data_IF_824845277426
#
_entry.id   IF_824845277426
#
_cell.length_a   1.000
_cell.length_b   1.000
_cell.length_c   1.000
_cell.angle_alpha   90.00
_cell.angle_beta   90.00
_cell.angle_gamma   90.00
#
_symmetry.space_group_name_H-M   'P 1'
#
loop_
_entity.id
_entity.type
_entity.pdbx_description
1 polymer ?
#
# COMPACT_ATOMS: atom_id res chain seq x y z
N UNK A 1 71.86 5.39 -27.57
CA UNK A 1 70.82 5.04 -26.38
C UNK A 1 70.27 4.10 -26.00
N UNK A 2 70.27 2.78 -24.96
CA UNK A 2 70.00 1.84 -25.33
C UNK A 2 68.92 1.85 -24.17
N UNK A 3 68.45 0.80 -23.74
CA UNK A 3 67.25 -0.05 -22.58
C UNK A 3 65.81 0.15 -22.75
N UNK A 4 65.23 -0.55 -23.32
CA UNK A 4 65.22 -1.96 -22.96
C UNK A 4 64.08 -2.31 -21.40
N UNK A 5 62.99 -2.98 -21.75
CA UNK A 5 62.36 -3.53 -21.00
C UNK A 5 60.43 -3.67 -21.00
N UNK A 6 60.41 -4.83 -21.50
CA UNK A 6 60.10 -5.97 -21.11
C UNK A 6 58.09 -5.83 -21.56
N UNK A 7 57.55 -6.38 -21.97
CA UNK A 7 56.82 -7.62 -21.77
C UNK A 7 55.95 -8.30 -20.46
N UNK A 8 55.06 -8.09 -21.08
CA UNK A 8 53.33 -8.97 -19.94
C UNK A 8 52.40 -9.13 -20.13
N UNK A 9 52.25 -9.78 -20.88
CA UNK A 9 51.08 -10.89 -21.95
C UNK A 9 50.69 -12.07 -20.69
N UNK A 10 49.52 -12.14 -20.57
CA UNK A 10 49.07 -13.36 -19.74
C UNK A 10 47.51 -13.68 -20.06
N UNK A 11 46.27 -14.09 -20.27
CA UNK A 11 45.92 -14.83 -21.68
C UNK A 11 44.22 -14.94 -21.25
N UNK A 12 43.49 -14.70 -22.80
CA UNK A 12 42.76 -15.20 -22.98
C UNK A 12 42.45 -16.63 -22.54
N UNK A 13 41.17 -17.15 -22.15
CA UNK A 13 40.47 -18.63 -22.02
C UNK A 13 39.58 -19.40 -20.88
N UNK A 14 38.86 -19.46 -20.37
CA UNK A 14 37.57 -20.33 -19.46
C UNK A 14 36.78 -20.37 -20.55
N UNK A 15 36.34 -21.67 -20.80
CA UNK A 15 35.25 -21.78 -21.25
C UNK A 15 33.95 -22.00 -20.52
N UNK A 16 32.68 -21.63 -20.77
CA UNK A 16 31.84 -21.99 -19.97
C UNK A 16 30.77 -23.22 -20.49
N UNK A 17 31.20 -24.63 -19.89
CA UNK A 17 30.39 -25.58 -20.28
C UNK A 17 29.39 -26.29 -19.03
N UNK A 18 28.22 -26.22 -19.25
CA UNK A 18 27.58 -27.67 -19.08
C UNK A 18 27.18 -26.85 -17.40
N UNK A 19 26.32 -26.34 -17.48
CA UNK A 19 24.65 -26.64 -16.16
C UNK A 19 23.53 -26.78 -16.93
N UNK A 20 23.64 -28.56 -17.65
CA UNK A 20 21.95 -28.14 -17.92
C UNK A 20 21.77 -30.11 -17.50
N UNK A 21 20.80 -30.30 -16.84
CA UNK A 21 19.93 -31.73 -15.89
C UNK A 21 20.21 -31.45 -14.86
N UNK A 22 19.46 -30.55 -14.16
CA UNK A 22 18.45 -31.35 -13.13
C UNK A 22 17.39 -30.46 -12.65
N UNK A 23 16.02 -30.60 -13.55
CA UNK A 23 14.54 -30.44 -12.87
C UNK A 23 13.69 -30.21 -13.95
N UNK A 24 13.37 -31.81 -14.54
CA UNK A 24 12.48 -32.24 -15.08
C UNK A 24 11.88 -33.63 -13.74
N UNK A 25 11.42 -32.86 -12.36
CA UNK A 25 10.01 -33.07 -12.21
C UNK A 25 8.86 -33.31 -12.36
N UNK A 26 7.79 -33.90 -13.14
CA UNK A 26 6.51 -33.56 -13.69
C UNK A 26 5.88 -33.30 -12.16
N UNK A 27 5.14 -32.57 -12.17
CA UNK A 27 3.90 -31.87 -10.61
C UNK A 27 3.05 -32.47 -11.26
N UNK A 28 2.29 -33.92 -11.11
CA UNK A 28 1.11 -34.23 -11.39
C UNK A 28 -0.07 -33.06 -10.59
N UNK A 29 -0.46 -32.17 -11.23
CA UNK A 29 -1.89 -32.07 -10.89
C UNK A 29 -2.91 -32.37 -11.14
N UNK A 30 -3.37 -32.30 -9.66
CA UNK A 30 -5.05 -33.08 -9.42
C UNK A 30 -5.98 -31.76 -8.83
N UNK A 31 -7.04 -31.04 -9.43
CA UNK A 31 -7.08 -30.04 -8.77
C UNK A 31 -8.55 -30.53 -7.62
N UNK A 32 -8.08 -29.92 -6.00
CA UNK A 32 -8.45 -30.18 -5.37
C UNK A 32 -9.92 -29.05 -4.94
N UNK A 33 -10.97 -29.54 -5.66
CA UNK A 33 -12.20 -28.77 -4.60
C UNK A 33 -12.33 -28.47 -3.73
N UNK A 34 -11.59 -27.46 -2.38
CA UNK A 34 -12.17 -27.51 -1.41
C UNK A 34 -12.66 -26.16 -0.90
N UNK A 35 -14.26 -26.56 -0.87
CA UNK A 35 -15.42 -25.87 -0.82
C UNK A 35 -15.23 -25.77 0.89
N UNK A 36 -14.56 -24.28 1.82
CA UNK A 36 -14.88 -23.23 2.67
C UNK A 36 -16.07 -24.08 2.98
N UNK A 37 -16.30 -24.74 4.67
CA UNK A 37 -17.65 -24.98 4.95
C UNK A 37 -18.61 -23.51 5.28
N UNK A 38 -19.31 -23.51 5.29
CA UNK A 38 -20.55 -22.94 5.89
C UNK A 38 -20.09 -22.14 7.23
N UNK A 39 -20.00 -23.39 8.37
CA UNK A 39 -19.61 -23.56 9.45
C UNK A 39 -18.04 -22.58 9.58
N UNK A 40 -17.37 -22.26 9.34
CA UNK A 40 -15.94 -21.95 9.41
C UNK A 40 -16.23 -20.23 9.13
N UNK A 41 -17.01 -20.12 7.73
CA UNK A 41 -17.58 -18.63 7.53
C UNK A 41 -18.24 -18.48 8.72
N UNK A 42 -19.23 -18.90 9.21
CA UNK A 42 -19.76 -18.52 10.70
C UNK A 42 -19.40 -18.45 11.59
N UNK A 43 -17.90 -19.12 11.77
CA UNK A 43 -17.00 -18.79 12.96
C UNK A 43 -16.16 -17.13 12.86
N UNK A 44 -15.91 -17.50 11.48
CA UNK A 44 -15.20 -15.55 11.40
C UNK A 44 -16.15 -14.57 11.56
N UNK A 45 -17.23 -14.67 10.79
CA UNK A 45 -18.52 -13.65 11.13
C UNK A 45 -18.88 -13.61 12.32
N UNK A 46 -18.93 -14.74 12.98
CA UNK A 46 -19.30 -14.85 14.51
C UNK A 46 -18.46 -14.03 15.33
N UNK A 47 -17.50 -14.55 15.49
CA UNK A 47 -16.11 -13.62 15.58
C UNK A 47 -15.99 -12.23 15.35
N UNK A 48 -16.67 -11.69 14.27
CA UNK A 48 -16.50 -10.40 13.94
C UNK A 48 -17.22 -9.44 14.58
N UNK A 49 -18.60 -10.33 14.28
CA UNK A 49 -20.25 -9.81 14.70
C UNK A 49 -20.40 -9.93 16.25
N UNK A 50 -20.15 -10.82 17.10
CA UNK A 50 -19.85 -11.07 18.44
C UNK A 50 -19.10 -10.04 19.01
N UNK A 51 -17.94 -10.00 18.63
CA UNK A 51 -16.84 -8.53 19.44
C UNK A 51 -17.84 -7.24 19.01
N UNK A 52 -18.24 -7.46 18.01
CA UNK A 52 -19.16 -5.77 17.81
C UNK A 52 -20.03 -5.75 18.93
N UNK A 53 -21.03 -6.67 18.88
CA UNK A 53 -22.31 -6.33 20.05
C UNK A 53 -21.61 -6.48 21.52
N UNK A 54 -20.93 -7.03 21.63
CA UNK A 54 -20.57 -6.69 22.93
C UNK A 54 -19.83 -5.36 23.66
N UNK A 55 -18.80 -5.42 22.52
CA UNK A 55 -18.01 -4.07 22.34
C UNK A 55 -19.05 -2.67 22.94
N UNK A 56 -20.05 -2.88 21.85
CA UNK A 56 -21.77 -1.69 21.92
C UNK A 56 -22.00 -1.25 23.37
N UNK A 57 -22.04 -2.52 24.39
CA UNK A 57 -22.92 -2.42 25.82
C UNK A 57 -22.03 -1.79 26.60
N UNK A 58 -20.49 -2.40 26.56
CA UNK A 58 -19.72 -1.78 27.43
C UNK A 58 -18.93 -0.33 27.39
N UNK A 59 -18.92 -0.10 26.39
CA UNK A 59 -18.26 1.41 25.69
C UNK A 59 -19.52 2.74 26.80
N UNK A 60 -21.01 2.04 26.47
CA UNK A 60 -21.46 3.44 26.52
C UNK A 60 -21.60 3.97 28.32
N UNK A 61 -21.08 2.72 28.89
CA UNK A 61 -20.47 3.40 30.43
C UNK A 61 -19.77 3.66 30.81
N UNK A 62 -18.42 3.34 30.17
CA UNK A 62 -17.11 4.39 30.72
C UNK A 62 -16.96 5.59 29.84
N UNK A 63 -17.84 5.12 28.63
CA UNK A 63 -18.04 6.87 28.10
C UNK A 63 -18.21 8.23 28.67
N UNK A 64 -19.16 7.71 30.12
CA UNK A 64 -19.87 9.02 30.24
C UNK A 64 -19.12 10.07 31.92
N UNK A 65 -18.15 8.90 31.85
CA UNK A 65 -17.04 9.81 32.93
C UNK A 65 -15.45 10.25 32.51
N UNK A 66 -15.09 10.25 30.77
CA UNK A 66 -14.32 10.74 30.63
C UNK A 66 -14.23 12.10 29.61
N UNK A 67 -15.48 12.30 29.41
CA UNK A 67 -16.03 13.20 28.56
C UNK A 67 -15.61 14.77 28.58
N UNK A 68 -14.96 15.64 29.57
CA UNK A 68 -14.48 16.28 30.12
C UNK A 68 -12.84 16.81 30.27
N UNK A 69 -11.74 15.72 30.03
CA UNK A 69 -10.76 15.66 29.85
C UNK A 69 -10.32 16.77 29.07
N UNK A 70 -9.62 17.96 29.51
CA UNK A 70 -9.09 18.65 28.50
C UNK A 70 -7.30 18.33 28.91
N UNK A 71 -6.35 18.14 27.50
CA UNK A 71 -5.49 18.22 27.95
C UNK A 71 -4.27 19.45 27.28
N UNK A 72 -3.16 19.75 27.80
CA UNK A 72 -2.55 21.05 27.58
C UNK A 72 -1.90 21.24 25.69
N UNK A 73 -1.80 19.53 25.47
CA UNK A 73 -1.38 19.71 24.40
C UNK A 73 -2.52 19.35 23.27
N UNK A 74 -3.09 20.12 22.43
CA UNK A 74 -3.96 20.24 21.15
C UNK A 74 -4.37 19.46 20.89
N UNK A 75 -3.05 18.55 19.86
CA UNK A 75 -3.02 17.61 19.42
C UNK A 75 -3.76 16.07 20.30
N UNK A 76 -3.49 16.33 21.09
CA UNK A 76 -3.88 15.10 22.50
C UNK A 76 -5.41 15.21 22.42
N UNK A 77 -5.67 16.67 22.52
CA UNK A 77 -7.41 17.17 22.22
C UNK A 77 -8.18 16.41 21.12
N UNK A 78 -7.40 16.47 20.18
CA UNK A 78 -7.92 16.21 18.79
C UNK A 78 -8.02 15.11 18.60
N UNK A 79 -7.52 14.32 19.03
CA UNK A 79 -7.52 12.31 19.37
C UNK A 79 -8.41 12.00 20.06
N UNK A 80 -8.48 12.78 21.29
CA UNK A 80 -9.81 12.52 22.19
C UNK A 80 -10.69 12.42 21.79
N UNK A 81 -10.84 13.51 20.62
CA UNK A 81 -12.43 14.01 19.97
C UNK A 81 -12.60 13.31 18.78
N UNK A 82 -11.53 12.53 18.09
CA UNK A 82 -11.58 11.48 16.86
C UNK A 82 -12.39 9.83 17.90
N UNK A 83 -11.70 9.68 18.94
CA UNK A 83 -12.02 8.48 19.59
C UNK A 83 -13.13 8.87 19.76
N UNK A 84 -14.50 10.08 20.32
CA UNK A 84 -15.73 9.96 20.64
C UNK A 84 -16.28 9.91 18.98
N UNK A 85 -15.56 10.66 18.06
CA UNK A 85 -16.14 11.01 16.86
C UNK A 85 -16.18 9.20 16.25
N UNK A 86 -15.29 8.24 16.55
CA UNK A 86 -15.23 7.26 15.58
C UNK A 86 -15.27 6.21 16.47
N UNK A 87 -16.10 5.48 17.22
CA UNK A 87 -16.43 4.81 18.58
C UNK A 87 -16.11 3.22 18.50
N UNK A 88 -16.36 3.25 17.01
CA UNK A 88 -16.09 1.54 16.35
C UNK A 88 -14.78 1.16 16.25
N UNK A 89 -14.38 1.64 15.59
CA UNK A 89 -12.92 2.33 14.97
C UNK A 89 -11.72 2.15 16.07
N UNK A 90 -11.81 3.29 17.24
CA UNK A 90 -11.03 3.36 18.53
C UNK A 90 -10.93 2.74 19.42
N UNK A 91 -9.85 2.48 19.69
CA UNK A 91 -9.60 1.85 21.13
C UNK A 91 -9.87 3.28 22.11
N UNK A 92 -10.95 2.76 23.07
CA UNK A 92 -10.86 4.40 23.77
C UNK A 92 -9.79 4.48 24.71
N UNK A 93 -9.09 3.29 24.90
CA UNK A 93 -8.62 3.23 26.22
C UNK A 93 -6.43 3.74 25.77
N UNK A 94 -6.50 4.13 24.74
CA UNK A 94 -5.44 4.79 24.05
C UNK A 94 -4.96 6.00 24.67
N UNK A 95 -4.19 6.64 25.80
CA UNK A 95 -3.71 7.29 25.94
C UNK A 95 -3.28 8.69 25.11
N UNK A 96 -3.78 9.48 24.78
CA UNK A 96 -4.31 10.47 23.93
C UNK A 96 -2.87 11.22 23.85
N UNK A 97 -2.46 11.96 25.12
CA UNK A 97 -1.28 12.28 25.10
C UNK A 97 -0.05 11.63 24.73
N UNK A 98 0.29 10.27 25.13
CA UNK A 98 1.34 9.55 24.70
C UNK A 98 1.22 9.19 22.92
N UNK A 99 -0.25 9.16 22.26
CA UNK A 99 -0.11 9.33 21.02
C UNK A 99 0.66 10.95 20.49
N UNK A 100 -0.10 12.01 20.93
CA UNK A 100 0.17 12.58 20.39
C UNK A 100 1.93 13.19 20.43
N UNK A 101 2.51 12.66 21.41
CA UNK A 101 3.92 12.55 21.54
C UNK A 101 4.74 11.60 20.39
N UNK A 102 3.99 10.75 20.19
CA UNK A 102 4.64 9.33 19.12
C UNK A 102 4.33 10.82 17.42
N UNK A 103 3.16 11.07 17.53
CA UNK A 103 3.15 11.43 16.59
C UNK A 103 3.98 12.62 15.94
N UNK A 104 4.14 13.65 17.27
CA UNK A 104 5.22 14.80 17.33
C UNK A 104 6.67 14.76 16.74
N UNK A 105 7.01 13.33 17.51
CA UNK A 105 8.50 12.60 17.29
C UNK A 105 8.49 12.43 15.90
N UNK A 106 7.50 11.66 15.76
CA UNK A 106 7.62 11.30 14.15
C UNK A 106 7.62 11.82 13.11
N UNK A 107 6.76 12.96 13.00
CA UNK A 107 6.93 14.22 12.11
C UNK A 107 8.56 14.78 12.15
N UNK A 108 8.69 15.19 13.00
CA UNK A 108 10.37 15.43 13.76
C UNK A 108 11.09 14.41 13.09
N UNK A 109 11.76 13.58 13.53
CA UNK A 109 12.47 12.10 12.65
C UNK A 109 12.44 11.60 11.24
N UNK A 110 11.18 11.90 11.15
CA UNK A 110 10.80 11.84 9.05
C UNK A 110 11.25 13.16 8.71
N UNK A 111 11.53 14.22 8.98
CA UNK A 111 10.98 15.56 8.39
C UNK A 111 9.87 15.85 7.19
N UNK A 112 8.78 15.19 8.17
CA UNK A 112 7.89 15.62 7.35
C UNK A 112 7.16 16.98 8.18
N UNK A 113 6.56 18.27 7.25
CA UNK A 113 6.11 19.07 8.61
C UNK A 113 4.82 18.72 9.30
N UNK A 114 4.55 19.31 9.82
CA UNK A 114 3.22 19.28 10.59
C UNK A 114 2.11 20.18 10.12
N UNK A 115 2.14 19.94 8.78
CA UNK A 115 1.17 20.67 7.98
C UNK A 115 -0.51 20.12 8.17
N UNK A 116 -1.43 20.64 8.27
CA UNK A 116 -2.55 20.20 9.00
C UNK A 116 -3.15 19.25 7.84
N UNK A 117 -3.09 19.38 6.92
CA UNK A 117 -3.20 18.36 5.82
C UNK A 117 -2.57 16.95 6.11
N UNK A 118 -1.22 16.97 6.29
CA UNK A 118 -0.03 15.71 6.72
C UNK A 118 -0.83 15.05 7.95
N UNK A 119 -1.11 16.13 8.93
CA UNK A 119 -1.15 15.34 10.20
C UNK A 119 -2.68 14.74 10.08
N UNK A 120 -3.88 15.28 9.94
CA UNK A 120 -4.90 15.05 9.34
C UNK A 120 -4.72 13.37 8.68
N UNK A 121 -3.75 13.29 7.49
CA UNK A 121 -3.63 12.21 7.28
C UNK A 121 -3.13 10.99 7.83
N UNK A 122 -2.28 11.49 8.72
CA UNK A 122 -1.66 10.36 9.84
C UNK A 122 -2.90 9.96 10.62
N UNK A 123 -3.00 10.95 11.36
CA UNK A 123 -4.49 10.30 12.23
C UNK A 123 -5.90 9.79 11.75
N UNK A 124 -6.10 10.09 9.97
CA UNK A 124 -6.56 9.54 9.37
C UNK A 124 -6.32 7.85 9.19
N UNK A 125 -5.43 7.77 9.19
CA UNK A 125 -4.37 6.24 8.70
C UNK A 125 -4.59 5.22 10.14
N UNK A 126 -4.18 6.15 11.26
CA UNK A 126 -4.04 5.41 12.59
C UNK A 126 -5.08 4.97 12.56
N UNK A 127 -6.51 6.25 13.04
CA UNK A 127 -7.58 5.61 13.27
C UNK A 127 -8.28 4.42 12.27
N UNK A 128 -8.19 4.60 11.35
CA UNK A 128 -8.73 3.68 10.32
C UNK A 128 -8.09 2.00 10.38
N UNK A 129 -6.82 2.02 10.40
CA UNK A 129 -5.90 0.70 10.85
C UNK A 129 -5.64 0.51 11.92
N UNK A 130 -5.03 1.08 13.09
CA UNK A 130 -5.44 0.58 14.64
C UNK A 130 -6.23 0.83 15.26
N UNK A 131 -6.87 1.96 15.27
CA UNK A 131 -7.76 2.97 15.76
C UNK A 131 -6.77 3.30 17.28
N UNK A 132 -5.96 3.65 17.17
CA UNK A 132 -4.77 4.08 18.30
C UNK A 132 -4.50 3.18 19.11
N UNK A 133 -4.97 1.84 18.37
CA UNK A 133 -4.37 0.63 19.85
C UNK A 133 -3.04 0.62 19.66
N UNK A 134 -1.95 0.20 20.79
CA UNK A 134 -1.19 0.19 21.37
C UNK A 134 -0.12 -0.76 20.75
N UNK A 135 -0.55 -1.71 21.34
CA UNK A 135 -0.29 -3.27 20.35
C UNK A 135 -1.00 -3.83 19.49
N UNK A 136 -0.82 -2.88 18.31
CA UNK A 136 -1.82 -3.65 16.94
C UNK A 136 -1.29 -5.11 16.47
N UNK A 137 -1.90 -5.59 16.35
CA UNK A 137 -1.52 -7.50 15.89
C UNK A 137 -0.97 -7.21 14.78
N UNK A 138 0.42 -7.82 14.35
CA UNK A 138 1.29 -7.83 12.97
C UNK A 138 0.41 -8.65 12.38
N UNK A 139 -0.31 -8.41 11.17
CA UNK A 139 -1.49 -9.42 10.59
C UNK A 139 -0.35 -9.96 9.54
N UNK A 140 -0.11 -11.87 10.18
CA UNK A 140 0.95 -12.64 9.97
C UNK A 140 0.83 -13.49 10.69
N UNK A 141 0.22 -13.70 11.92
CA UNK A 141 -0.32 -14.93 12.88
C UNK A 141 -1.16 -15.75 13.24
N UNK A 142 -2.26 -15.30 12.29
CA UNK A 142 -3.44 -15.82 11.97
C UNK A 142 -3.11 -17.63 11.66
N UNK A 143 -3.83 -18.18 12.26
CA UNK A 143 -3.07 -20.17 11.87
C UNK A 143 -4.06 -20.02 10.37
N UNK A 144 -2.69 -20.24 9.39
CA UNK A 144 -2.94 -20.31 8.40
C UNK A 144 -4.07 -21.54 8.13
N UNK A 145 -5.25 -20.82 7.11
CA UNK A 145 -5.60 -22.04 6.79
C UNK A 145 -5.05 -22.24 5.28
N UNK A 146 -4.34 -23.62 5.17
CA UNK A 146 -3.52 -23.99 4.16
C UNK A 146 -3.98 -23.85 3.06
N UNK A 147 -3.97 -22.83 2.11
CA UNK A 147 -4.22 -23.13 0.69
C UNK A 147 -2.86 -22.79 0.09
N UNK A 148 -2.52 -23.87 -0.44
CA UNK A 148 -1.06 -24.22 -1.40
C UNK A 148 -0.63 -22.97 -2.70
N UNK A 149 -2.17 -21.94 -2.88
CA UNK A 149 -2.09 -21.27 -3.79
C UNK A 149 -1.70 -19.81 -3.34
N UNK A 150 -1.11 -19.17 -1.65
CA UNK A 150 -0.90 -18.19 -1.41
C UNK A 150 1.12 -18.23 -1.10
N UNK A 151 1.27 -18.99 -1.79
CA UNK A 151 3.03 -18.48 -2.13
C UNK A 151 3.24 -17.53 -3.01
N UNK A 152 2.49 -16.47 -3.40
CA UNK A 152 2.54 -15.63 -4.69
C UNK A 152 1.86 -14.37 -3.56
N UNK A 153 1.45 -15.11 -2.70
CA UNK A 153 0.96 -13.55 -1.50
C UNK A 153 2.25 -13.92 -0.62
N UNK A 154 3.53 -13.27 -1.14
CA UNK A 154 4.52 -13.30 -0.58
C UNK A 154 4.15 -12.62 0.61
N UNK A 155 4.76 -12.47 1.69
CA UNK A 155 4.25 -12.36 3.10
C UNK A 155 4.35 -10.46 2.92
N UNK A 156 3.09 -9.95 2.64
CA UNK A 156 2.95 -8.66 2.83
C UNK A 156 2.77 -8.82 4.85
N UNK A 157 3.46 -8.65 5.87
CA UNK A 157 3.32 -8.46 6.51
C UNK A 157 3.01 -6.71 6.94
N UNK A 158 2.05 -6.59 7.36
CA UNK A 158 1.95 -5.23 7.98
C UNK A 158 1.88 -4.95 9.24
N UNK A 159 2.64 -3.95 10.21
CA UNK A 159 2.50 -3.76 11.68
C UNK A 159 2.36 -2.76 12.38
N UNK A 160 2.08 -2.02 13.44
CA UNK A 160 2.24 -1.42 14.38
C UNK A 160 1.00 -0.41 13.80
N UNK A 161 1.18 1.15 14.64
CA UNK A 161 -0.46 1.73 14.84
C UNK A 161 -0.64 2.58 13.12
N UNK A 162 -0.24 2.06 12.12
CA UNK A 162 -0.02 2.77 10.64
C UNK A 162 0.04 1.49 9.79
N UNK A 163 0.04 0.29 9.97
CA UNK A 163 0.02 -0.79 9.58
C UNK A 163 1.07 -0.81 7.99
N UNK A 164 2.67 -0.94 8.69
CA UNK A 164 3.53 -0.33 7.90
C UNK A 164 4.12 -1.69 7.58
N UNK A 165 4.25 -1.89 6.18
CA UNK A 165 4.75 -2.98 5.66
C UNK A 165 6.61 -2.88 5.83
N UNK A 166 6.78 -4.12 6.65
CA UNK A 166 8.13 -4.14 7.09
C UNK A 166 9.42 -4.61 6.17
N UNK A 167 9.04 -4.37 4.36
CA UNK A 167 10.25 -4.74 3.70
C UNK A 167 10.47 -3.16 4.03
N UNK A 168 9.61 -2.15 3.67
CA UNK A 168 9.83 -1.02 3.74
C UNK A 168 10.72 -0.26 4.69
N UNK A 169 10.83 -1.20 5.77
CA UNK A 169 11.31 -1.01 7.38
C UNK A 169 12.95 -1.32 7.24
N UNK A 170 12.61 -2.58 6.54
CA UNK A 170 14.23 -3.39 6.21
C UNK A 170 14.39 -2.68 5.14
N UNK A 171 14.31 -2.16 3.81
CA UNK A 171 14.87 -1.03 3.24
C UNK A 171 15.38 -0.46 3.51
N UNK A 172 14.61 1.01 4.39
CA UNK A 172 14.96 1.72 4.80
C UNK A 172 15.93 2.05 5.56
N UNK A 173 16.16 1.26 6.47
CA UNK A 173 17.40 0.89 8.07
C UNK A 173 18.16 -0.20 7.44
N UNK A 174 17.92 -0.89 6.36
CA UNK A 174 19.00 -1.86 6.13
C UNK A 174 19.48 -3.17 7.28
N UNK A 175 18.15 -3.32 7.90
CA UNK A 175 17.60 -4.23 9.07
C UNK A 175 17.04 -5.60 8.31
N UNK A 176 17.22 -6.76 9.29
CA UNK A 176 16.96 -8.14 9.27
C UNK A 176 15.04 -7.68 9.32
N UNK A 177 14.40 -8.98 9.22
CA UNK A 177 12.89 -9.01 9.03
C UNK A 177 12.23 -8.87 10.83
N UNK A 178 13.70 -9.87 11.75
CA UNK A 178 12.75 -10.05 12.84
C UNK A 178 12.79 -8.36 13.17
N UNK A 179 14.02 -7.63 13.69
CA UNK A 179 14.05 -6.40 13.68
C UNK A 179 13.44 -5.09 13.21
N UNK A 180 13.08 -5.26 12.08
CA UNK A 180 11.99 -4.60 11.28
C UNK A 180 10.46 -5.12 11.97
N UNK A 181 9.84 -5.84 12.50
CA UNK A 181 9.14 -6.10 12.83
C UNK A 181 8.76 -5.66 14.88
N UNK A 182 10.33 -6.33 15.53
CA UNK A 182 10.11 -5.34 16.86
C UNK A 182 10.17 -3.70 16.78
N UNK A 183 10.80 -3.25 15.64
CA UNK A 183 10.25 -1.81 15.70
C UNK A 183 8.95 -1.60 15.60
N UNK A 184 8.40 -1.93 14.30
CA UNK A 184 7.01 -1.91 13.86
C UNK A 184 5.90 -2.42 15.03
N UNK A 185 6.53 -3.31 15.95
CA UNK A 185 5.60 -3.34 17.23
C UNK A 185 5.81 -1.93 18.25
N UNK A 186 6.21 -0.96 18.09
CA UNK A 186 6.34 -0.07 19.28
C UNK A 186 5.23 1.05 18.53
N UNK A 187 5.13 1.70 19.23
CA UNK A 187 3.95 3.37 18.84
C UNK A 187 5.43 4.21 18.11
N UNK A 188 6.10 4.48 18.96
CA UNK A 188 6.90 5.62 18.50
C UNK A 188 7.93 5.32 17.09
N UNK A 189 8.14 4.31 17.15
CA UNK A 189 8.92 3.82 15.41
C UNK A 189 7.87 3.52 14.38
N UNK A 190 6.77 3.12 14.99
CA UNK A 190 5.79 2.27 14.42
C UNK A 190 5.01 3.53 13.55
N UNK A 191 5.26 4.49 14.63
CA UNK A 191 4.20 5.85 13.83
C UNK A 191 5.29 6.63 12.95
N UNK A 192 6.60 6.95 13.56
CA UNK A 192 7.71 7.26 12.49
C UNK A 192 7.63 6.40 11.34
N UNK A 193 7.51 5.18 11.26
CA UNK A 193 8.00 4.61 9.78
C UNK A 193 6.44 4.37 8.88
N UNK A 194 5.30 5.04 9.24
CA UNK A 194 4.38 5.27 8.96
C UNK A 194 4.18 6.91 8.15
N UNK A 195 4.84 7.50 8.76
CA UNK A 195 4.96 8.86 8.13
C UNK A 195 6.07 9.31 7.21
N UNK A 196 7.26 8.22 7.99
CA UNK A 196 8.01 8.21 6.56
C UNK A 196 7.55 7.67 4.99
N UNK A 197 6.90 6.52 5.30
CA UNK A 197 6.01 6.16 4.03
C UNK A 197 5.33 7.14 3.74
N UNK A 198 4.21 7.50 4.47
CA UNK A 198 3.86 9.32 4.05
C UNK A 198 4.18 10.42 3.44
N UNK A 199 5.03 10.40 3.56
CA UNK A 199 6.39 11.31 2.61
C UNK A 199 6.64 10.63 1.94
N UNK A 200 7.33 9.32 1.74
CA UNK A 200 7.83 9.05 0.16
C UNK A 200 6.36 8.82 -0.43
N UNK A 201 5.34 8.62 -0.18
CA UNK A 201 4.23 8.51 -1.34
C UNK A 201 3.60 9.95 -1.65
N UNK A 202 3.60 10.77 -0.29
CA UNK A 202 3.43 12.41 -0.89
C UNK A 202 3.86 12.87 -1.77
N UNK A 203 5.30 12.47 -2.41
CA UNK A 203 6.40 13.02 -3.76
C UNK A 203 5.46 13.19 -5.04
N UNK A 204 4.49 12.14 -5.14
CA UNK A 204 4.06 11.68 -6.21
C UNK A 204 3.31 12.69 -6.52
N UNK A 205 2.51 13.06 -5.81
CA UNK A 205 1.12 14.03 -6.32
C UNK A 205 0.95 15.62 -4.96
N UNK A 206 2.45 16.11 -4.99
CA UNK A 206 2.16 17.49 -4.45
C UNK A 206 2.21 18.46 -5.59
N UNK A 207 1.98 18.14 -7.05
CA UNK A 207 1.58 18.82 -8.09
C UNK A 207 0.41 18.78 -8.32
N UNK A 208 -0.31 17.92 -7.95
CA UNK A 208 -2.46 17.64 -7.83
C UNK A 208 -2.59 19.09 -7.39
N UNK A 209 -3.47 19.74 -8.20
CA UNK A 209 -4.05 21.11 -6.93
C UNK A 209 -5.71 20.81 -6.20
N UNK A 210 -5.90 19.55 -7.23
CA UNK A 210 -7.37 19.18 -6.21
C UNK A 210 -6.89 18.10 -5.25
N UNK A 211 -7.11 18.96 -3.85
CA UNK A 211 -6.51 18.36 -2.70
C UNK A 211 -7.71 16.59 -2.63
N UNK A 212 -8.98 16.73 -2.93
CA UNK A 212 -9.73 15.76 -3.01
C UNK A 212 -9.21 14.28 -3.53
N UNK A 213 -8.42 14.69 -5.09
CA UNK A 213 -8.08 13.77 -5.97
C UNK A 213 -6.63 13.51 -5.37
N UNK A 214 -6.07 14.50 -4.95
CA UNK A 214 -4.26 14.55 -4.81
C UNK A 214 -4.46 13.39 -3.50
N UNK A 215 -5.47 13.24 -2.23
CA UNK A 215 -5.56 12.64 -0.95
C UNK A 215 -6.43 11.02 -1.51
N UNK A 216 -7.50 11.51 -2.50
CA UNK A 216 -7.62 9.84 -2.75
C UNK A 216 -6.46 8.87 -3.64
N UNK A 217 -5.68 9.77 -3.89
CA UNK A 217 -4.50 9.14 -4.52
C UNK A 217 -3.25 8.34 -3.51
N UNK A 218 -3.06 9.16 -2.25
CA UNK A 218 -2.14 9.24 -0.76
C UNK A 218 -3.14 8.03 -0.58
N UNK A 219 -4.17 7.87 -0.38
CA UNK A 219 -4.72 6.89 0.30
C UNK A 219 -4.74 5.62 -0.45
N UNK A 220 -4.97 5.70 -1.68
CA UNK A 220 -5.16 4.39 -2.46
C UNK A 220 -3.95 3.51 -2.41
N UNK A 221 -2.77 4.43 -2.97
CA UNK A 221 -1.53 4.15 -2.54
C UNK A 221 -0.73 3.47 -0.94
N UNK A 222 -1.21 3.97 0.07
CA UNK A 222 -1.46 3.62 1.65
C UNK A 222 -1.75 1.84 1.08
N UNK A 223 -2.81 1.51 0.70
CA UNK A 223 -3.45 -0.07 0.73
C UNK A 223 -2.80 -0.36 -0.64
N UNK A 224 -2.70 0.02 -1.94
CA UNK A 224 -2.06 -0.78 -2.77
C UNK A 224 -0.42 -1.01 -3.29
N UNK A 225 -0.24 -0.10 -2.65
CA UNK A 225 1.24 0.10 -2.46
C UNK A 225 2.17 1.25 -3.42
N UNK A 226 3.57 2.05 -2.92
CA UNK A 226 3.85 3.15 -3.28
C UNK A 226 3.67 3.51 -4.96
N UNK A 227 3.58 4.70 -5.30
CA UNK A 227 3.39 4.57 -6.65
C UNK A 227 2.37 3.74 -7.78
N UNK A 228 1.43 3.07 -6.78
CA UNK A 228 0.23 2.66 -7.64
C UNK A 228 -0.60 3.45 -9.07
N UNK A 229 -0.73 4.79 -8.08
CA UNK A 229 -2.41 5.69 -8.42
C UNK A 229 -1.44 6.26 -9.80
N UNK A 230 -0.04 6.65 -9.82
CA UNK A 230 0.94 6.74 -10.73
C UNK A 230 0.68 6.02 -12.20
N UNK A 231 0.83 4.54 -11.86
CA UNK A 231 0.66 3.98 -12.67
C UNK A 231 -0.51 3.76 -13.50
N UNK A 232 -1.82 3.53 -12.48
CA UNK A 232 -3.21 3.63 -12.63
C UNK A 232 -3.50 5.09 -13.77
N UNK A 233 -2.75 5.88 -13.37
CA UNK A 233 -3.05 7.36 -14.53
C UNK A 233 -2.61 6.51 -15.94
N UNK A 234 -1.27 6.03 -15.88
CA UNK A 234 -0.69 5.63 -17.22
C UNK A 234 -2.02 4.35 -17.85
N UNK A 235 -2.44 3.46 -17.34
CA UNK A 235 -3.22 2.85 -17.44
C UNK A 235 -4.62 3.56 -18.37
N UNK A 236 -5.21 4.16 -17.57
CA UNK A 236 -6.34 5.26 -17.78
C UNK A 236 -6.31 6.09 -19.23
N UNK A 237 -4.92 6.27 -19.54
CA UNK A 237 -4.72 7.03 -20.73
C UNK A 237 -4.63 6.33 -21.44
N UNK A 238 -3.88 5.03 -21.36
CA UNK A 238 -3.96 3.88 -22.58
C UNK A 238 -5.52 3.52 -22.62
N UNK A 239 -5.88 3.42 -22.05
CA UNK A 239 -7.07 2.56 -22.20
C UNK A 239 -8.14 3.73 -23.27
N UNK A 240 -7.78 4.74 -22.24
CA UNK A 240 -8.69 6.53 -23.36
C UNK A 240 -8.02 6.48 -24.94
N UNK A 241 -6.82 6.21 -24.99
CA UNK A 241 -6.07 5.99 -26.48
C UNK A 241 -6.61 4.95 -27.01
N UNK A 242 -6.03 3.44 -26.83
CA UNK A 242 -6.84 2.94 -27.50
C UNK A 242 -8.34 2.12 -27.61
N UNK A 243 -9.14 2.94 -26.47
CA UNK A 243 -10.36 2.04 -26.32
C UNK A 243 -10.34 1.23 -26.02
N UNK A 244 -9.39 0.09 -25.73
CA UNK A 244 -9.60 -1.01 -24.76
C UNK A 244 -9.46 -0.94 -23.64
N UNK A 245 -10.46 -1.91 -23.07
CA UNK A 245 -10.64 -2.15 -21.26
C UNK A 245 -9.36 -2.71 -20.87
N UNK A 246 -9.16 -1.24 -20.20
CA UNK A 246 -7.93 -1.66 -18.21
C UNK A 246 -8.17 -1.31 -17.77
N UNK A 247 -7.45 -1.92 -16.84
CA UNK A 247 -8.21 -1.98 -15.07
C UNK A 247 -7.43 -0.63 -14.31
N UNK A 248 -7.48 -0.02 -13.53
CA UNK A 248 -6.47 1.60 -12.87
C UNK A 248 -5.79 0.44 -11.47
N UNK A 249 -5.57 -0.51 -12.01
CA UNK A 249 -4.82 -0.92 -10.79
C UNK A 249 -3.25 -0.43 -10.18
N UNK A 250 -3.02 -0.22 -11.17
CA UNK A 250 -1.49 0.57 -10.83
C UNK A 250 -0.72 -0.89 -11.75
N UNK A 251 -0.86 -2.36 -11.85
CA UNK A 251 -0.14 -3.44 -12.07
C UNK A 251 -0.15 -3.39 -13.43
N UNK A 252 1.04 -2.55 -13.88
CA UNK A 252 0.90 -2.89 -15.71
C UNK A 252 1.42 -3.78 -16.19
N UNK A 253 1.93 -4.82 -15.74
CA UNK A 253 2.15 -5.95 -15.93
C UNK A 253 1.01 -7.55 -15.71
N UNK A 254 0.32 -6.96 -14.86
CA UNK A 254 -0.69 -7.83 -14.79
C UNK A 254 -1.06 -8.56 -15.92
N UNK A 255 -0.76 -10.09 -15.78
CA UNK A 255 -1.62 -10.83 -16.92
C UNK A 255 -2.88 -11.14 -16.44
N UNK A 256 -3.43 -11.18 -17.81
CA UNK A 256 -4.98 -11.56 -17.75
C UNK A 256 -5.37 -13.30 -18.20
N UNK A 257 -5.67 -13.61 -16.83
CA UNK A 257 -5.67 -15.32 -16.80
C UNK A 257 -6.27 -16.22 -17.17
N UNK A 258 -6.90 -15.57 -18.32
CA UNK A 258 -7.72 -16.50 -19.61
C UNK A 258 -7.06 -16.08 -20.34
N UNK A 259 -6.68 -15.10 -21.36
CA UNK A 259 -5.75 -14.85 -22.45
C UNK A 259 -4.34 -14.88 -22.14
N UNK A 260 -3.72 -15.16 -21.06
CA UNK A 260 -2.36 -15.04 -21.12
C UNK A 260 -1.41 -13.59 -20.94
N UNK A 261 -2.43 -12.76 -21.83
CA UNK A 261 -2.16 -11.10 -22.17
C UNK A 261 -1.84 -10.60 -21.17
N UNK A 262 -0.71 -9.15 -21.27
CA UNK A 262 -0.69 -7.98 -20.58
C UNK A 262 -1.82 -7.10 -21.09
N UNK A 263 -2.53 -6.42 -20.81
CA UNK A 263 -3.94 -5.29 -21.45
C UNK A 263 -2.95 -4.51 -21.72
N UNK A 264 -2.29 -3.54 -20.93
CA UNK A 264 -1.41 -2.76 -20.74
C UNK A 264 -0.67 -2.80 -22.71
N UNK A 265 0.25 -3.57 -22.14
CA UNK A 265 0.62 -3.52 -23.48
C UNK A 265 0.29 -4.08 -25.04
N UNK A 266 -0.90 -4.63 -24.59
CA UNK A 266 -1.78 -5.13 -25.93
C UNK A 266 -1.86 -3.76 -26.46
N UNK A 267 -2.56 -2.83 -25.46
CA UNK A 267 -3.35 -2.10 -26.12
C UNK A 267 -2.28 -0.70 -26.20
N UNK A 268 -1.17 -0.12 -26.08
CA UNK A 268 0.01 0.20 -26.14
C UNK A 268 0.59 -0.23 -27.87
N UNK A 269 -0.10 -1.43 -27.76
CA UNK A 269 0.71 -1.78 -29.01
C UNK A 269 -0.17 -2.01 -30.33
N UNK A 270 -1.51 -1.56 -30.26
CA UNK A 270 -2.24 -1.67 -31.09
C UNK A 270 -2.24 0.26 -31.97
N UNK A 271 -1.11 0.99 -31.28
CA UNK A 271 -0.93 1.87 -32.18
C UNK A 271 0.85 1.72 -32.62
N UNK A 272 1.54 0.60 -33.62
CA UNK A 272 2.62 0.62 -33.61
C UNK A 272 3.51 1.70 -34.16
N UNK A 273 2.48 2.28 -35.16
CA UNK A 273 3.31 3.37 -35.90
C UNK A 273 3.50 4.56 -35.42
N UNK A 274 2.24 4.85 -34.42
CA UNK A 274 2.07 5.81 -33.48
C UNK A 274 3.32 6.01 -32.39
N UNK A 275 4.03 5.23 -32.25
CA UNK A 275 4.91 5.17 -30.59
C UNK A 275 6.08 4.68 -31.33
N UNK A 276 6.60 3.65 -32.42
CA UNK A 276 7.53 3.08 -32.88
C UNK A 276 8.41 2.25 -31.56
N UNK A 277 7.75 1.94 -30.84
CA UNK A 277 8.41 0.95 -29.74
C UNK A 277 8.28 -0.31 -30.01
N UNK A 278 9.13 -0.99 -29.72
CA UNK A 278 9.11 -2.62 -29.69
C UNK A 278 8.48 -2.77 -28.14
N UNK A 279 7.86 -4.41 -28.47
CA UNK A 279 6.97 -4.89 -27.22
C UNK A 279 8.05 -5.12 -25.90
N UNK A 280 9.21 -5.42 -26.57
CA UNK A 280 10.33 -5.89 -25.20
C UNK A 280 10.57 -4.16 -24.76
N UNK A 281 10.92 -3.55 -25.66
CA UNK A 281 11.15 -1.89 -25.06
C UNK A 281 9.89 -1.29 -23.68
N UNK A 282 8.66 -1.82 -24.48
CA UNK A 282 7.47 -1.40 -23.22
C UNK A 282 7.53 -2.19 -22.56
N UNK A 283 8.06 -3.48 -22.53
CA UNK A 283 7.61 -4.31 -21.23
C UNK A 283 8.88 -4.15 -20.05
N UNK A 284 10.22 -3.84 -21.02
CA UNK A 284 11.64 -3.09 -19.83
C UNK A 284 10.93 -1.83 -19.36
N UNK A 285 10.38 -0.73 -19.94
CA UNK A 285 10.04 0.31 -19.26
C UNK A 285 8.72 0.59 -18.77
N UNK A 286 7.77 -0.68 -18.36
CA UNK A 286 6.40 -0.77 -17.64
C UNK A 286 6.98 -1.68 -16.30
N UNK A 287 8.15 -2.02 -16.58
CA UNK A 287 9.02 -2.76 -15.13
C UNK A 287 9.73 -1.88 -14.19
N UNK A 288 10.16 -0.73 -15.09
CA UNK A 288 11.31 1.11 -13.93
C UNK A 288 10.35 0.89 -12.92
N UNK A 289 10.40 1.08 -11.72
CA UNK A 289 10.27 1.73 -10.54
C UNK A 289 9.51 2.99 -10.64
N UNK A 290 8.65 3.25 -9.88
CA UNK A 290 7.71 4.38 -9.85
C UNK A 290 8.51 5.81 -10.77
N UNK A 291 9.52 6.12 -9.51
CA UNK A 291 10.62 7.49 -9.45
C UNK A 291 10.77 7.59 -11.00
N UNK A 292 11.08 6.42 -11.60
CA UNK A 292 11.73 6.85 -13.06
C UNK A 292 10.62 6.32 -14.65
N UNK A 293 9.61 5.64 -14.04
CA UNK A 293 8.79 5.16 -15.31
C UNK A 293 7.92 6.43 -15.96
N UNK A 294 8.16 7.52 -15.59
CA UNK A 294 7.60 8.91 -16.33
C UNK A 294 8.75 9.48 -17.34
N UNK A 295 10.07 8.83 -17.28
CA UNK A 295 11.17 8.88 -18.13
C UNK A 295 11.15 8.30 -18.93
N UNK A 296 10.19 7.46 -18.81
CA UNK A 296 10.76 5.87 -20.17
C UNK A 296 10.03 6.58 -21.24
N UNK A 297 10.83 6.19 -22.76
CA UNK A 297 10.01 6.32 -23.62
C UNK A 297 8.98 5.53 -23.81
N UNK A 298 8.22 4.69 -22.94
CA UNK A 298 6.93 4.32 -23.40
C UNK A 298 5.81 5.44 -22.53
N UNK A 299 6.21 5.66 -21.28
CA UNK A 299 5.42 7.30 -20.87
C UNK A 299 5.35 8.37 -21.63
N UNK A 300 6.27 8.59 -22.46
CA UNK A 300 6.40 9.89 -23.34
C UNK A 300 5.73 9.87 -24.14
N UNK A 301 5.54 8.56 -25.09
CA UNK A 301 5.18 8.56 -26.31
C UNK A 301 3.58 8.36 -25.64
N UNK A 302 3.23 7.81 -24.52
CA UNK A 302 1.71 8.02 -24.31
C UNK A 302 1.36 9.35 -23.93
N UNK A 303 2.18 10.10 -23.50
CA UNK A 303 1.95 11.91 -23.22
C UNK A 303 1.94 12.40 -24.40
N UNK A 304 2.80 12.18 -25.26
CA UNK A 304 2.83 12.95 -26.96
C UNK A 304 1.73 12.49 -27.39
N UNK A 305 0.94 11.43 -27.52
CA UNK A 305 -0.35 10.79 -28.37
C UNK A 305 -1.46 11.38 -27.69
N UNK A 306 -1.71 11.19 -26.50
CA UNK A 306 -2.35 12.28 -25.50
C UNK A 306 -2.31 13.71 -25.83
N UNK A 307 -1.31 14.20 -25.86
CA UNK A 307 -0.97 15.82 -25.46
C UNK A 307 -1.14 16.22 -24.82
N UNK A 308 -1.44 15.92 -23.34
CA UNK A 308 -1.10 16.11 -22.19
C UNK A 308 0.02 15.35 -21.22
N UNK A 309 0.11 15.90 -20.56
CA UNK A 309 0.45 15.10 -19.34
C UNK A 309 -0.24 14.15 -18.72
N UNK A 310 0.07 13.18 -17.86
CA UNK A 310 -0.53 11.76 -17.50
C UNK A 310 -0.68 12.19 -16.23
N UNK A 311 -2.03 12.25 -15.50
CA UNK A 311 -2.43 12.70 -14.34
C UNK A 311 -2.55 11.63 -13.43
N UNK A 312 -1.98 11.04 -12.45
CA UNK A 312 -2.01 10.23 -11.73
C UNK A 312 -3.89 9.80 -11.51
N UNK A 313 -4.21 8.40 -11.18
CA UNK A 313 -5.32 8.11 -10.83
C UNK A 313 -5.38 7.16 -9.49
N UNK A 314 -6.50 7.18 -8.80
CA UNK A 314 -6.38 6.34 -7.42
C UNK A 314 -6.63 5.23 -8.22
N UNK A 315 -5.55 4.30 -7.48
CA UNK A 315 -5.62 2.91 -7.58
C UNK A 315 -6.88 2.26 -7.44
N UNK A 316 -7.27 1.08 -8.16
CA UNK A 316 -8.82 -0.11 -7.78
C UNK A 316 -7.84 -1.10 -7.70
N UNK A 317 -7.10 -1.41 -7.11
CA UNK A 317 -6.45 -2.82 -6.66
C UNK A 317 -7.35 -3.89 -6.07
N UNK A 318 -7.79 -4.51 -6.68
CA UNK A 318 -8.70 -5.72 -5.70
C UNK A 318 -8.03 -6.30 -4.46
N UNK A 319 -8.54 -6.48 -2.85
CA UNK A 319 -7.41 -7.40 -2.10
C UNK A 319 -8.24 -8.59 -2.62
N UNK A 320 -7.36 -9.40 -2.78
CA UNK A 320 -7.67 -10.74 -2.84
C UNK A 320 -8.11 -12.00 -1.76
N UNK A 321 -8.58 -12.56 -2.58
CA UNK A 321 -9.53 -13.77 -1.76
C UNK A 321 -10.59 -13.18 -0.38
N UNK A 322 -10.73 -14.36 0.24
CA UNK A 322 -11.97 -14.45 1.38
C UNK A 322 -11.96 -12.94 2.12
N UNK A 323 -10.34 -12.28 2.25
CA UNK A 323 -10.08 -11.42 3.36
C UNK A 323 -10.72 -9.71 2.48
N UNK A 324 -10.51 -9.89 0.88
CA UNK A 324 -11.37 -8.84 0.26
C UNK A 324 -12.46 -8.72 0.36
N UNK A 325 -13.19 -9.87 0.08
CA UNK A 325 -14.79 -10.52 -0.06
C UNK A 325 -15.20 -9.68 1.05
N UNK A 326 -15.25 -10.24 2.07
CA UNK A 326 -15.32 -9.33 3.70
C UNK A 326 -15.34 -8.54 3.59
N UNK A 327 -14.21 -7.53 3.49
CA UNK A 327 -14.66 -6.17 3.81
C UNK A 327 -14.89 -5.29 2.23
N UNK A 328 -15.09 -5.80 1.28
CA UNK A 328 -16.19 -5.43 0.31
C UNK A 328 -17.74 -5.72 1.22
N UNK A 329 -18.45 -6.64 1.60
CA UNK A 329 -19.37 -7.33 1.85
C UNK A 329 -20.02 -5.81 3.43
N UNK A 330 -18.43 -5.84 4.52
CA UNK A 330 -18.80 -4.90 5.51
C UNK A 330 -18.80 -3.51 5.51
N UNK A 331 -17.38 -3.28 4.75
CA UNK A 331 -17.04 -1.67 4.18
C UNK A 331 -16.82 -1.33 3.28
N UNK A 332 -17.57 -2.00 2.27
CA UNK A 332 -17.69 -1.84 0.77
C UNK A 332 -15.68 -1.21 0.68
N UNK A 333 -15.07 -1.70 1.23
CA UNK A 333 -13.75 -1.28 1.26
C UNK A 333 -12.65 -2.71 0.10
N UNK A 334 -13.44 -3.04 -0.77
CA UNK A 334 -13.06 -4.60 -1.13
C UNK A 334 -11.85 -3.99 -2.13
N UNK A 335 -11.55 -3.21 -2.62
CA UNK A 335 -10.37 -2.11 -3.63
C UNK A 335 -9.79 -1.68 -3.00
N UNK A 336 -8.61 -0.92 -3.31
CA UNK A 336 -8.01 0.45 -2.72
C UNK A 336 -8.48 2.08 -3.00
N UNK A 337 -9.12 1.81 -3.90
CA UNK A 337 -10.24 2.92 -4.78
C UNK A 337 -11.28 3.06 -3.32
N UNK A 338 -12.17 1.78 -2.90
CA UNK A 338 -13.31 1.88 -1.62
C UNK A 338 -11.94 2.43 -0.65
N UNK A 339 -10.95 1.53 -0.44
CA UNK A 339 -10.66 1.67 1.09
C UNK A 339 -10.41 3.77 1.06
N UNK A 340 -9.57 4.17 -0.19
CA UNK A 340 -9.37 5.90 -0.28
C UNK A 340 -10.54 6.59 0.18
N UNK A 341 -11.58 6.39 -0.50
CA UNK A 341 -12.56 7.07 -0.07
C UNK A 341 -13.30 7.15 0.64
N UNK A 342 -13.23 6.09 1.74
CA UNK A 342 -13.75 6.08 3.15
C UNK A 342 -13.14 6.93 3.71
N UNK A 343 -11.69 6.49 3.76
CA UNK A 343 -10.84 7.55 4.50
C UNK A 343 -11.11 8.94 4.12
N UNK A 344 -11.18 9.18 2.72
CA UNK A 344 -11.56 10.82 2.30
C UNK A 344 -12.59 11.21 3.55
N UNK A 345 -13.71 10.91 3.14
CA UNK A 345 -14.59 11.19 4.49
C UNK A 345 -14.33 10.91 5.73
N UNK A 346 -13.63 10.04 5.94
CA UNK A 346 -12.71 10.50 7.31
C UNK A 346 -12.14 11.79 7.61
N UNK A 347 -10.74 12.04 6.95
CA UNK A 347 -10.34 13.01 6.74
C UNK A 347 -10.97 14.19 6.65
N UNK A 348 -12.42 14.46 6.14
CA UNK A 348 -13.15 15.31 6.19
C UNK A 348 -13.68 15.48 7.38
N UNK A 349 -13.68 14.71 8.25
CA UNK A 349 -14.57 14.71 9.67
C UNK A 349 -13.36 15.15 10.74
N UNK A 350 -12.09 14.57 10.91
CA UNK A 350 -11.16 14.89 11.21
C UNK A 350 -10.50 16.25 11.13
N UNK A 351 -10.49 17.17 9.92
CA UNK A 351 -10.31 18.00 9.87
C UNK A 351 -10.71 19.14 10.34
N UNK A 352 -12.54 19.05 10.46
CA UNK A 352 -13.60 19.67 11.22
C UNK A 352 -13.18 19.59 12.43
N UNK A 353 -12.96 18.17 13.01
CA UNK A 353 -12.03 18.16 14.90
C UNK A 353 -10.72 19.00 14.67
N UNK A 354 -9.94 19.17 14.29
CA UNK A 354 -8.53 20.14 14.30
C UNK A 354 -9.03 21.09 13.73
N UNK A 355 -10.17 22.01 13.46
CA UNK A 355 -10.35 23.13 13.33
C UNK A 355 -11.06 23.84 14.60
N UNK A 356 -11.50 22.56 16.00
CA UNK A 356 -12.03 23.48 17.09
C UNK A 356 -11.44 23.39 18.16
#
# INVERSE_FOLDING_TARGET
MEEASSEGSIPSTRPREKLSKEAEKKTNYTPLKGKLSRRDLLKVAAASAGGLALRKYLTEQERSNELTERYSDPLANVIQAIKRQFPEAADWRADSPKWSGAIKKGFAKAGLSTSAENTGVVLTIINALSGFREDPPVFGELPIIRENHLSLLKKQWTGGPMEVNYQFVMDLESISEEEALKRLSSIDDGVYYGIAMLKKISVYYQNIPDEARRLECIFADWNAGEGRSVRAGLQAAVAELSKLPVNNTGLLLLEDVESKKIPVVEAIMTFPDAFGLSREQILTDLNEPTDNIRTTATWQAVESKLGHQIEPVPADLQVPGLIGKLKNLFYNEGTSLGFARNRLQEYKVIRKIMKT
#
